data_IF_332603601134
#
_entry.id   IF_332603601134
#
_cell.length_a   1.000
_cell.length_b   1.000
_cell.length_c   1.000
_cell.angle_alpha   90.00
_cell.angle_beta   90.00
_cell.angle_gamma   90.00
#
_symmetry.space_group_name_H-M   'P 1'
#
loop_
_entity.id
_entity.type
_entity.pdbx_description
1 polymer ?
#
# COMPACT_ATOMS: atom_id res chain seq x y z
N UNK A 1 -45.45 40.58 7.29
CA UNK A 1 -45.40 39.62 6.28
C UNK A 1 -44.20 39.60 5.67
N UNK A 2 -43.55 40.13 4.91
CA UNK A 2 -42.72 40.17 4.40
C UNK A 2 -40.96 39.29 4.88
N UNK A 3 -40.82 39.27 5.88
CA UNK A 3 -39.82 38.60 6.83
C UNK A 3 -39.60 37.20 6.94
N UNK A 4 -41.30 36.91 7.31
CA UNK A 4 -41.81 35.56 7.65
C UNK A 4 -41.17 34.94 5.94
N UNK A 5 -41.95 35.23 4.15
CA UNK A 5 -41.50 35.07 3.38
C UNK A 5 -40.21 34.69 3.38
N UNK A 6 -39.19 35.54 3.62
CA UNK A 6 -37.61 35.89 3.39
C UNK A 6 -37.46 34.53 4.05
N UNK A 7 -37.41 34.15 5.49
CA UNK A 7 -37.35 33.17 6.18
C UNK A 7 -37.60 31.54 5.88
N UNK A 8 -38.88 31.08 5.05
CA UNK A 8 -39.03 30.44 4.36
C UNK A 8 -37.96 30.48 3.27
N UNK A 9 -38.01 30.94 2.38
CA UNK A 9 -37.28 30.90 1.27
C UNK A 9 -35.99 30.21 1.37
N UNK A 10 -35.53 30.74 2.80
CA UNK A 10 -34.02 30.47 2.81
C UNK A 10 -33.48 29.02 3.29
N UNK A 11 -34.84 28.62 4.32
CA UNK A 11 -35.13 27.26 5.16
C UNK A 11 -35.38 26.58 3.58
N UNK A 12 -36.19 26.65 2.75
CA UNK A 12 -36.15 25.74 1.14
C UNK A 12 -35.05 25.63 1.21
N UNK A 13 -34.66 26.92 0.48
CA UNK A 13 -32.99 26.74 -0.27
C UNK A 13 -31.77 25.76 0.55
N UNK A 14 -31.62 26.22 1.60
CA UNK A 14 -30.81 25.04 2.23
C UNK A 14 -30.96 23.65 2.54
N UNK A 15 -32.59 23.34 2.38
CA UNK A 15 -33.30 22.20 2.52
C UNK A 15 -32.77 21.64 1.40
N UNK A 16 -33.18 22.24 -0.11
CA UNK A 16 -32.71 22.11 -1.49
C UNK A 16 -31.74 21.74 -1.20
N UNK A 17 -30.35 22.53 -1.15
CA UNK A 17 -28.54 22.32 -1.23
C UNK A 17 -28.22 20.49 -0.44
N UNK A 18 -29.24 20.45 0.62
CA UNK A 18 -29.14 19.57 1.06
C UNK A 18 -29.29 18.05 1.00
N UNK A 19 -30.56 18.40 -0.40
CA UNK A 19 -31.14 17.37 -0.87
C UNK A 19 -29.91 16.88 -2.49
N UNK A 20 -29.14 17.83 -2.94
CA UNK A 20 -28.75 17.91 -3.84
C UNK A 20 -27.13 17.10 -3.53
N UNK A 21 -26.64 17.97 -2.05
CA UNK A 21 -25.46 17.58 -1.63
C UNK A 21 -25.63 15.53 -1.36
N UNK A 22 -26.49 14.80 -0.52
CA UNK A 22 -27.02 14.32 -0.49
C UNK A 22 -27.25 12.58 -1.81
N UNK A 23 -28.04 13.65 -3.00
CA UNK A 23 -28.11 12.95 -4.12
C UNK A 23 -26.63 13.05 -4.42
N UNK A 24 -25.82 13.71 -4.54
CA UNK A 24 -24.08 13.73 -5.50
C UNK A 24 -23.53 12.95 -4.32
N UNK A 25 -23.66 12.53 -3.21
CA UNK A 25 -22.86 12.23 -2.23
C UNK A 25 -23.44 10.19 -2.73
N UNK A 26 -24.49 10.21 -2.80
CA UNK A 26 -24.91 8.92 -2.85
C UNK A 26 -24.65 8.43 -4.39
N UNK A 27 -25.13 9.10 -5.47
CA UNK A 27 -24.59 8.93 -6.65
C UNK A 27 -22.81 9.01 -6.97
N UNK A 28 -22.36 9.69 -6.43
CA UNK A 28 -20.97 9.07 -6.02
C UNK A 28 -20.37 7.76 -5.42
N UNK A 29 -21.16 7.58 -4.32
CA UNK A 29 -20.79 6.21 -3.51
C UNK A 29 -21.00 4.69 -4.25
N UNK A 30 -22.31 5.08 -5.30
CA UNK A 30 -22.59 3.56 -5.77
C UNK A 30 -21.68 3.67 -6.94
N UNK A 31 -20.90 5.05 -7.58
CA UNK A 31 -19.75 5.14 -8.64
C UNK A 31 -18.58 4.26 -8.08
N UNK A 32 -18.15 4.52 -6.61
CA UNK A 32 -16.99 4.22 -6.14
C UNK A 32 -17.33 2.74 -5.89
N UNK A 33 -18.28 2.27 -5.85
CA UNK A 33 -18.56 0.67 -5.33
C UNK A 33 -17.40 -0.13 -6.16
N UNK A 34 -17.61 -0.08 -7.21
CA UNK A 34 -16.78 -0.85 -8.33
C UNK A 34 -15.31 -0.44 -9.01
N UNK A 35 -14.48 0.13 -8.24
CA UNK A 35 -13.49 0.77 -8.47
C UNK A 35 -12.11 -0.48 -8.04
N UNK A 36 -11.60 -0.87 -9.12
CA UNK A 36 -10.32 -1.67 -8.63
C UNK A 36 -9.35 -1.41 -8.63
N UNK A 37 -8.90 -1.46 -7.10
CA UNK A 37 -7.65 -1.26 -6.55
C UNK A 37 -6.34 -2.11 -6.75
N UNK A 38 -5.64 -1.73 -7.91
CA UNK A 38 -4.36 -2.68 -7.54
C UNK A 38 -3.42 -2.55 -6.83
N UNK A 39 -2.69 -3.63 -6.67
CA UNK A 39 -1.23 -3.30 -5.48
C UNK A 39 -0.29 -4.11 -5.88
N UNK A 40 0.75 -2.95 -6.70
CA UNK A 40 1.96 -3.56 -7.32
C UNK A 40 2.88 -4.26 -6.50
N UNK A 41 3.37 -5.44 -6.15
CA UNK A 41 4.69 -5.72 -5.57
C UNK A 41 5.91 -5.88 -6.30
N UNK A 42 6.66 -4.84 -5.72
CA UNK A 42 8.26 -4.81 -6.25
C UNK A 42 8.97 -5.25 -4.99
N UNK A 43 10.03 -5.63 -5.14
CA UNK A 43 11.49 -6.26 -4.40
C UNK A 43 12.74 -5.68 -4.11
N UNK A 44 14.10 -6.26 -4.83
CA UNK A 44 15.20 -5.26 -5.11
C UNK A 44 15.10 -4.69 -6.36
N UNK A 45 15.89 -3.71 -6.31
CA UNK A 45 16.55 -3.29 -7.57
C UNK A 45 17.66 -3.16 -7.69
N UNK A 46 18.50 -3.59 -8.80
CA UNK A 46 19.49 -3.47 -9.59
C UNK A 46 20.01 -2.69 -10.63
N UNK A 47 20.83 -1.92 -10.72
CA UNK A 47 21.76 -1.46 -12.15
C UNK A 47 21.90 -2.22 -13.22
N UNK A 48 22.09 -3.02 -13.07
CA UNK A 48 22.51 -4.56 -14.04
C UNK A 48 21.99 -5.69 -13.61
N UNK A 49 21.02 -6.04 -14.93
CA UNK A 49 20.52 -7.24 -14.23
C UNK A 49 21.16 -8.31 -14.50
N UNK A 50 21.51 -9.17 -13.80
CA UNK A 50 21.99 -10.29 -13.74
C UNK A 50 21.58 -11.83 -14.75
N UNK A 51 22.83 -11.89 -15.04
CA UNK A 51 22.31 -13.44 -16.49
C UNK A 51 20.91 -14.29 -15.59
N UNK A 52 19.77 -14.49 -16.39
CA UNK A 52 18.65 -14.96 -16.35
C UNK A 52 18.55 -15.77 -15.07
N UNK A 53 18.31 -15.72 -14.00
CA UNK A 53 18.13 -16.51 -12.94
C UNK A 53 16.37 -16.54 -12.90
N UNK A 54 15.43 -18.34 -12.96
CA UNK A 54 14.60 -18.21 -13.02
C UNK A 54 14.09 -18.08 -11.22
N UNK A 55 14.60 -18.32 -10.22
CA UNK A 55 14.76 -18.13 -9.03
C UNK A 55 14.28 -16.71 -8.99
N UNK A 56 15.07 -15.60 -9.58
CA UNK A 56 15.33 -13.96 -8.83
C UNK A 56 14.57 -13.31 -9.49
N UNK A 57 14.19 -13.76 -10.87
CA UNK A 57 13.62 -12.80 -12.23
C UNK A 57 12.31 -12.14 -11.33
N UNK A 58 11.50 -12.92 -10.53
CA UNK A 58 10.35 -12.41 -10.05
C UNK A 58 10.61 -11.33 -9.17
N UNK A 59 12.05 -10.86 -8.43
CA UNK A 59 12.01 -9.99 -7.68
C UNK A 59 13.26 -9.04 -7.57
N UNK A 60 13.27 -9.38 -8.70
CA UNK A 60 14.35 -7.75 -9.20
C UNK A 60 14.10 -6.88 -10.41
N UNK A 61 14.48 -5.69 -10.24
CA UNK A 61 13.86 -4.94 -10.92
C UNK A 61 14.88 -4.00 -11.24
N UNK A 62 14.93 -2.71 -12.46
CA UNK A 62 16.07 -2.03 -12.41
C UNK A 62 14.96 -1.03 -11.78
N UNK A 63 15.84 0.51 -12.01
CA UNK A 63 15.17 1.66 -11.77
C UNK A 63 14.89 2.41 -12.60
N UNK A 64 15.15 1.95 -14.01
CA UNK A 64 14.57 3.05 -15.29
C UNK A 64 13.50 2.07 -15.55
N UNK A 65 13.10 0.53 -15.53
CA UNK A 65 11.76 -0.20 -15.92
C UNK A 65 10.70 0.44 -15.16
N UNK A 66 10.92 0.93 -13.27
CA UNK A 66 10.23 1.33 -12.42
C UNK A 66 9.64 2.98 -12.86
N UNK A 67 11.05 3.60 -13.26
CA UNK A 67 10.23 5.00 -13.61
C UNK A 67 10.00 5.46 -14.96
N UNK A 68 9.68 4.28 -15.60
CA UNK A 68 9.02 4.35 -16.91
C UNK A 68 7.37 3.85 -16.50
N UNK A 69 7.30 2.69 -15.67
CA UNK A 69 6.01 1.89 -15.59
C UNK A 69 5.24 3.19 -14.47
N UNK A 70 5.94 4.33 -13.55
CA UNK A 70 5.49 4.97 -12.85
C UNK A 70 4.56 5.97 -14.21
N UNK A 71 6.00 6.87 -14.93
CA UNK A 71 5.37 7.49 -15.81
C UNK A 71 4.33 7.16 -17.13
N UNK A 72 4.35 5.73 -16.96
CA UNK A 72 3.28 5.10 -18.14
C UNK A 72 1.96 5.17 -17.05
N UNK A 73 1.75 4.90 -16.17
CA UNK A 73 0.48 4.69 -15.44
C UNK A 73 0.35 6.18 -14.94
N UNK A 74 0.89 7.00 -14.78
CA UNK A 74 0.79 8.69 -14.55
C UNK A 74 0.46 9.34 -15.69
N UNK A 75 0.79 8.80 -16.87
CA UNK A 75 0.51 9.46 -18.70
C UNK A 75 -0.90 8.56 -19.02
N UNK A 76 -1.36 7.67 -18.07
CA UNK A 76 -2.78 7.12 -18.24
C UNK A 76 -3.83 7.09 -17.52
N UNK A 77 -3.40 8.09 -16.90
CA UNK A 77 -4.19 8.80 -15.68
C UNK A 77 -5.13 8.09 -14.10
N UNK A 78 -3.75 7.29 -13.86
CA UNK A 78 -3.63 6.22 -12.81
C UNK A 78 -3.19 7.25 -11.48
N UNK A 79 -3.98 6.96 -10.21
CA UNK A 79 -3.44 8.10 -8.93
C UNK A 79 -3.08 7.20 -8.26
N UNK A 80 -1.91 6.82 -8.23
CA UNK A 80 -0.70 6.56 -6.64
C UNK A 80 -0.96 6.80 -5.68
N UNK A 81 -2.13 5.87 -4.81
CA UNK A 81 -2.56 6.07 -3.43
C UNK A 81 -1.64 5.59 -2.90
N UNK A 82 -1.92 5.95 -1.22
CA UNK A 82 -1.38 4.95 0.09
C UNK A 82 -1.95 3.81 0.54
N UNK A 83 -1.76 3.20 1.30
CA UNK A 83 -2.57 2.66 2.39
C UNK A 83 -3.62 3.88 3.28
N UNK A 84 -3.34 4.49 4.13
CA UNK A 84 -3.82 5.78 4.83
C UNK A 84 -4.78 6.12 3.49
N UNK A 85 -4.45 6.83 2.53
CA UNK A 85 -5.69 7.12 1.40
C UNK A 85 -6.70 6.39 1.79
N UNK A 86 -6.51 4.94 0.59
CA UNK A 86 -7.47 3.73 1.07
C UNK A 86 -8.00 3.77 2.20
N UNK A 87 -7.60 3.77 3.48
CA UNK A 87 -7.97 3.89 4.53
C UNK A 87 -8.87 4.75 5.13
N UNK A 88 -8.51 6.17 4.88
CA UNK A 88 -9.51 7.52 4.81
C UNK A 88 -10.47 7.18 3.62
N UNK A 89 -10.42 6.52 2.50
CA UNK A 89 -11.73 6.54 1.61
C UNK A 89 -12.34 5.47 2.37
N UNK A 90 -12.21 4.69 2.50
CA UNK A 90 -12.91 2.98 3.16
C UNK A 90 -13.45 3.30 4.58
N UNK A 91 -12.81 4.58 5.23
CA UNK A 91 -13.81 5.15 6.25
C UNK A 91 -14.38 6.19 6.20
N UNK A 92 -14.98 6.52 4.83
CA UNK A 92 -15.59 8.07 4.27
C UNK A 92 -15.12 9.23 4.03
N UNK A 93 -13.98 9.47 5.04
CA UNK A 93 -13.35 10.33 5.38
C UNK A 93 -12.86 11.23 3.96
N UNK A 94 -12.37 10.54 3.19
CA UNK A 94 -11.88 11.37 2.01
C UNK A 94 -13.02 10.29 0.54
N UNK A 95 -12.81 10.99 -0.47
CA UNK A 95 -12.93 10.24 -1.61
C UNK A 95 -11.75 9.48 -2.33
N UNK A 96 -11.96 8.01 -3.10
CA UNK A 96 -11.20 8.16 -3.93
C UNK A 96 -10.75 8.40 -5.09
N UNK A 97 -9.84 8.77 -5.77
CA UNK A 97 -9.70 8.90 -7.14
C UNK A 97 -9.79 8.56 -7.92
N UNK A 98 -10.01 8.78 -9.20
CA UNK A 98 -10.24 7.93 -10.07
C UNK A 98 -8.90 7.25 -10.59
N UNK A 99 -8.82 5.68 -11.17
CA UNK A 99 -8.08 4.66 -10.98
C UNK A 99 -7.14 4.74 -10.27
N UNK A 100 -7.70 4.42 -8.82
CA UNK A 100 -6.22 4.38 -8.45
C UNK A 100 -5.41 2.85 -8.05
N UNK A 101 -4.02 3.18 -7.52
CA UNK A 101 -3.37 2.18 -7.61
C UNK A 101 -2.27 2.33 -6.60
N UNK A 102 -1.61 1.18 -5.86
CA UNK A 102 -1.27 1.19 -4.60
C UNK A 102 0.38 0.40 -5.07
N UNK A 103 1.39 0.80 -4.42
CA UNK A 103 2.83 0.59 -4.78
C UNK A 103 3.60 0.35 -3.55
N UNK A 104 3.81 -1.29 -3.66
CA UNK A 104 5.12 -1.08 -2.47
C UNK A 104 5.64 -2.39 -3.23
N UNK A 105 6.74 -2.11 -2.09
CA UNK A 105 8.05 -2.60 -1.85
C UNK A 105 8.02 -3.83 -0.47
N UNK A 106 8.60 -5.16 -0.42
CA UNK A 106 8.53 -5.67 0.19
C UNK A 106 10.72 -5.93 0.90
N UNK A 107 10.65 -6.59 2.03
CA UNK A 107 11.86 -6.77 2.74
C UNK A 107 12.59 -5.81 2.92
N UNK A 108 12.39 -4.46 2.21
CA UNK A 108 13.23 -3.33 2.79
C UNK A 108 14.41 -3.30 2.35
N UNK A 109 15.09 -3.52 1.62
CA UNK A 109 16.33 -3.54 0.55
C UNK A 109 16.47 -2.10 0.51
N UNK A 110 17.92 -1.83 0.62
CA UNK A 110 18.91 -0.29 0.86
C UNK A 110 18.04 0.23 -0.48
N UNK A 111 18.53 -0.76 -2.28
CA UNK A 111 18.02 0.05 -3.51
C UNK A 111 16.54 1.06 -3.43
N UNK A 112 15.99 0.73 -2.19
CA UNK A 112 14.79 1.59 -2.59
C UNK A 112 14.79 2.86 -2.09
N UNK A 113 15.74 2.91 -0.67
CA UNK A 113 15.91 4.23 -0.57
C UNK A 113 16.97 5.07 -1.77
N UNK A 114 17.72 4.33 -2.40
CA UNK A 114 19.26 4.92 -3.16
C UNK A 114 18.58 4.89 -4.28
N UNK A 115 17.59 4.29 -4.87
CA UNK A 115 17.23 4.03 -6.08
C UNK A 115 15.85 4.99 -6.16
N UNK A 116 14.90 3.60 -6.09
CA UNK A 116 13.60 4.23 -6.00
C UNK A 116 12.94 5.65 -5.67
N UNK A 117 13.33 6.04 -3.96
CA UNK A 117 12.95 7.30 -3.47
C UNK A 117 13.34 8.43 -4.06
N UNK A 118 14.13 8.69 -4.54
CA UNK A 118 14.59 9.81 -5.82
C UNK A 118 13.31 9.90 -6.58
N UNK A 119 12.58 8.78 -7.58
CA UNK A 119 11.92 8.47 -8.48
C UNK A 119 10.50 8.96 -8.10
N UNK A 120 10.17 8.48 -6.41
CA UNK A 120 9.26 8.69 -5.93
C UNK A 120 9.05 10.33 -5.69
N UNK A 121 10.07 10.48 -5.39
CA UNK A 121 10.52 12.73 -5.00
C UNK A 121 9.95 12.84 -6.57
N UNK A 122 11.02 13.00 -7.66
CA UNK A 122 10.62 13.00 -8.76
C UNK A 122 9.11 13.32 -9.52
N UNK A 123 8.19 12.41 -9.21
CA UNK A 123 7.15 12.18 -9.62
C UNK A 123 6.04 13.10 -8.72
N UNK A 124 6.17 13.21 -7.48
CA UNK A 124 5.45 13.24 -6.44
C UNK A 124 4.84 12.06 -6.09
N UNK A 125 5.16 10.94 -6.05
CA UNK A 125 3.88 9.67 -5.90
C UNK A 125 4.33 8.36 -4.55
N UNK A 126 3.36 8.05 -3.85
CA UNK A 126 3.10 7.43 -2.90
C UNK A 126 3.79 5.90 -2.68
N UNK A 127 3.93 5.69 -1.82
CA UNK A 127 4.68 4.04 -1.83
C UNK A 127 4.69 3.36 -0.40
N UNK A 128 4.68 2.06 -0.41
CA UNK A 128 4.66 1.67 1.14
C UNK A 128 5.69 0.42 0.93
N UNK A 129 6.92 0.02 2.09
CA UNK A 129 7.67 -0.63 1.94
C UNK A 129 7.20 -1.46 3.69
N UNK A 130 7.32 -2.68 3.19
CA UNK A 130 7.24 -3.33 4.12
C UNK A 130 8.57 -3.88 4.53
N UNK A 131 8.64 -3.87 5.75
CA UNK A 131 10.56 -4.23 6.23
C UNK A 131 10.57 -5.60 7.05
N UNK A 132 11.40 -6.27 7.35
CA UNK A 132 12.32 -7.20 7.92
C UNK A 132 12.58 -6.74 8.68
N UNK A 133 12.32 -6.77 10.41
CA UNK A 133 12.87 -5.53 11.02
C UNK A 133 14.21 -5.76 11.31
N UNK A 134 14.31 -7.01 11.68
CA UNK A 134 15.94 -8.00 12.06
C UNK A 134 16.95 -7.88 11.18
N UNK A 135 16.25 -7.34 9.84
CA UNK A 135 17.51 -7.00 9.07
C UNK A 135 17.91 -5.65 8.81
N UNK A 136 16.74 -4.77 9.68
CA UNK A 136 17.02 -3.51 9.04
C UNK A 136 19.14 -2.86 9.36
N UNK A 137 19.78 -2.02 8.90
CA UNK A 137 20.47 -1.55 9.11
C UNK A 137 21.93 -2.57 8.86
N UNK A 138 21.64 -3.88 8.51
CA UNK A 138 22.44 -4.81 8.14
C UNK A 138 22.61 -5.06 6.89
N UNK A 139 23.98 -5.74 6.33
CA UNK A 139 24.33 -5.81 5.38
C UNK A 139 24.32 -8.04 5.24
N UNK A 140 23.80 -8.61 4.62
CA UNK A 140 23.82 -9.95 4.69
C UNK A 140 23.89 -10.48 3.15
N UNK A 141 24.75 -11.32 3.37
CA UNK A 141 25.17 -12.14 1.51
C UNK A 141 25.11 -11.06 0.90
N UNK A 142 26.30 -10.42 0.62
CA UNK A 142 26.12 -8.29 0.13
C UNK A 142 25.15 -7.83 -0.82
N UNK A 143 23.74 -7.90 0.10
CA UNK A 143 22.72 -7.63 0.13
C UNK A 143 22.58 -6.55 1.52
N UNK A 144 22.58 -4.97 1.23
CA UNK A 144 22.05 -4.33 1.90
C UNK A 144 20.76 -3.90 2.09
N UNK A 145 20.51 -3.71 3.21
CA UNK A 145 19.01 -3.29 4.09
C UNK A 145 18.78 -2.07 4.46
N UNK A 146 17.56 -1.40 4.50
CA UNK A 146 17.37 0.14 4.85
C UNK A 146 18.02 0.09 6.26
N UNK A 147 18.64 1.51 6.45
CA UNK A 147 18.71 1.66 7.97
C UNK A 147 17.50 2.51 8.52
N UNK A 148 17.24 2.55 10.04
CA UNK A 148 15.91 3.14 10.53
C UNK A 148 16.00 4.59 10.23
N UNK A 149 17.34 5.68 9.88
CA UNK A 149 17.38 7.11 9.62
C UNK A 149 17.24 7.08 8.27
N UNK A 150 16.70 6.13 6.83
CA UNK A 150 16.53 5.92 5.42
C UNK A 150 14.91 5.87 5.84
N UNK A 151 14.45 4.56 6.83
CA UNK A 151 13.04 5.02 6.78
C UNK A 151 12.40 5.96 7.14
N UNK A 152 13.35 6.87 9.03
CA UNK A 152 12.45 7.59 8.96
C UNK A 152 12.91 8.90 8.23
N UNK A 153 13.87 9.01 6.98
CA UNK A 153 13.46 10.18 6.30
C UNK A 153 12.25 10.09 5.49
N UNK A 154 12.37 9.14 4.85
CA UNK A 154 11.51 8.36 3.66
C UNK A 154 9.84 8.31 3.95
N UNK A 155 9.58 8.24 5.81
CA UNK A 155 8.50 8.43 6.28
C UNK A 155 8.05 9.85 6.36
N UNK A 156 9.15 10.30 6.71
CA UNK A 156 9.11 12.38 7.42
C UNK A 156 8.69 12.78 6.05
N UNK A 157 9.00 12.19 4.65
CA UNK A 157 8.38 13.20 3.20
C UNK A 157 7.28 12.78 2.73
N UNK A 158 6.33 12.15 3.50
CA UNK A 158 4.85 11.80 3.18
C UNK A 158 4.60 11.45 2.28
N UNK A 159 5.57 10.69 1.41
CA UNK A 159 5.85 9.65 0.54
C UNK A 159 5.56 8.26 0.47
N UNK A 160 6.55 7.83 1.67
CA UNK A 160 6.72 6.47 2.14
C UNK A 160 5.97 6.04 3.14
N UNK A 161 5.10 5.34 3.49
CA UNK A 161 4.65 4.53 4.55
C UNK A 161 5.66 3.48 4.54
N UNK A 162 6.05 3.04 6.15
CA UNK A 162 6.80 2.53 6.51
C UNK A 162 6.01 0.81 7.53
N UNK A 163 5.86 -0.28 6.94
CA UNK A 163 5.00 -1.44 7.56
C UNK A 163 5.81 -2.38 7.67
N UNK A 164 5.23 -3.16 8.35
CA UNK A 164 6.19 -4.84 9.13
C UNK A 164 5.64 -5.94 7.74
N UNK A 165 6.93 -6.56 7.23
CA UNK A 165 7.12 -7.73 6.66
C UNK A 165 7.79 -8.73 8.07
N UNK A 166 7.06 -8.94 9.10
CA UNK A 166 7.63 -9.79 10.34
C UNK A 166 8.88 -9.31 10.88
N UNK A 167 9.23 -10.01 11.75
CA UNK A 167 10.48 -9.52 12.55
C UNK A 167 11.59 -10.41 11.44
N UNK A 168 11.32 -11.71 11.08
CA UNK A 168 12.33 -12.55 11.08
C UNK A 168 12.27 -13.82 9.39
N UNK A 169 10.92 -12.64 8.58
CA UNK A 169 10.68 -13.34 7.49
C UNK A 169 10.44 -14.75 7.35
N UNK A 170 9.75 -15.39 8.41
CA UNK A 170 9.75 -16.81 8.89
C UNK A 170 8.18 -17.22 7.42
N UNK A 171 7.94 -18.64 7.45
CA UNK A 171 6.46 -19.23 6.78
C UNK A 171 5.79 -19.59 7.54
N UNK A 172 4.70 -18.37 7.85
CA UNK A 172 3.80 -18.57 8.86
C UNK A 172 2.93 -19.04 9.34
N UNK A 173 2.54 -20.30 7.94
CA UNK A 173 2.39 -21.12 7.84
C UNK A 173 2.63 -22.77 8.49
N UNK A 174 4.37 -22.58 8.92
CA UNK A 174 4.54 -23.65 9.89
C UNK A 174 4.17 -23.46 11.13
N UNK A 175 3.61 -22.31 11.94
CA UNK A 175 3.62 -21.96 13.32
C UNK A 175 2.69 -21.70 13.33
N UNK A 176 2.27 -21.78 15.19
CA UNK A 176 0.76 -21.77 15.81
C UNK A 176 1.05 -19.92 15.87
N UNK A 177 -0.64 -19.49 15.36
CA UNK A 177 -0.82 -18.68 15.32
C UNK A 177 -0.55 -17.64 16.73
N UNK A 178 -0.13 -17.80 17.71
CA UNK A 178 0.57 -17.18 18.48
C UNK A 178 1.54 -16.78 18.04
N UNK A 179 2.79 -17.62 17.83
CA UNK A 179 4.01 -17.23 17.57
C UNK A 179 4.03 -16.00 16.51
N UNK A 180 3.31 -16.61 15.55
CA UNK A 180 2.82 -15.49 14.31
C UNK A 180 2.16 -13.97 14.60
N UNK A 181 1.66 -14.09 16.02
CA UNK A 181 0.88 -13.17 16.38
C UNK A 181 2.33 -12.17 17.16
N UNK A 182 3.10 -12.99 17.92
CA UNK A 182 3.76 -12.66 19.16
C UNK A 182 4.97 -11.98 17.89
N UNK A 183 5.59 -12.74 17.18
CA UNK A 183 6.70 -11.89 15.62
C UNK A 183 6.14 -10.40 15.50
N UNK A 184 4.46 -10.61 14.63
CA UNK A 184 4.17 -9.45 13.96
C UNK A 184 4.37 -8.02 15.08
N UNK A 185 4.17 -8.46 16.19
CA UNK A 185 3.72 -7.51 17.40
C UNK A 185 5.25 -7.33 17.83
N UNK A 186 6.05 -7.92 17.91
CA UNK A 186 7.89 -7.17 17.89
C UNK A 186 8.49 -6.21 17.25
N UNK A 187 8.26 -6.69 15.88
CA UNK A 187 8.02 -6.52 14.90
C UNK A 187 7.32 -4.81 14.58
N UNK A 188 6.25 -4.63 14.99
CA UNK A 188 5.41 -3.30 15.49
C UNK A 188 6.32 -2.50 16.45
N UNK A 189 5.83 -2.66 17.63
CA UNK A 189 7.40 -2.66 18.24
C UNK A 189 8.32 -1.75 17.93
N UNK A 190 9.08 -2.65 17.38
CA UNK A 190 10.39 -2.13 17.29
C UNK A 190 10.33 -1.17 15.91
N UNK A 191 9.53 -1.21 14.70
CA UNK A 191 9.29 -0.04 14.23
C UNK A 191 8.57 1.50 14.62
N UNK A 192 7.62 1.15 15.84
CA UNK A 192 7.41 2.89 16.61
C UNK A 192 7.94 3.09 17.59
N UNK A 193 9.17 2.31 17.72
CA UNK A 193 10.19 2.57 18.52
C UNK A 193 11.16 3.88 17.53
N UNK A 194 11.35 3.48 16.45
CA UNK A 194 12.23 4.13 15.75
C UNK A 194 11.73 5.48 15.14
N UNK A 195 10.20 4.86 14.60
CA UNK A 195 9.42 5.62 13.73
C UNK A 195 8.45 6.53 14.49
N UNK A 196 8.20 6.09 15.75
CA UNK A 196 6.71 6.42 16.72
C UNK A 196 5.61 6.00 15.98
N UNK A 197 4.03 6.40 16.85
CA UNK A 197 3.44 5.64 16.59
C UNK A 197 2.97 5.42 15.03
N UNK A 198 2.72 3.93 15.01
CA UNK A 198 1.91 4.15 13.62
C UNK A 198 -0.05 3.91 13.67
N UNK A 199 -0.30 4.84 13.24
CA UNK A 199 -1.78 5.12 13.32
C UNK A 199 -3.02 4.18 12.61
N UNK A 200 -2.09 3.60 11.42
CA UNK A 200 -2.27 2.72 10.63
C UNK A 200 -1.54 1.57 10.80
N UNK A 201 -1.51 -0.02 10.76
CA UNK A 201 -1.00 -1.02 11.20
C UNK A 201 -0.97 -1.95 9.84
N UNK A 202 -0.39 -1.79 8.91
CA UNK A 202 -0.50 -2.87 7.40
C UNK A 202 0.35 -4.02 7.53
N UNK A 203 -0.10 -5.33 7.25
CA UNK A 203 1.34 -6.29 7.46
C UNK A 203 0.99 -6.85 6.13
N UNK A 204 2.41 -7.35 5.89
CA UNK A 204 2.55 -8.33 4.74
C UNK A 204 3.10 -9.76 4.92
N UNK A 205 2.26 -10.68 4.62
CA UNK A 205 2.49 -12.01 4.85
C UNK A 205 3.93 -12.13 4.40
N UNK A 206 5.05 -12.82 4.86
CA UNK A 206 6.37 -13.37 4.21
C UNK A 206 5.37 -14.92 3.37
N UNK A 207 6.44 -14.91 1.98
CA UNK A 207 5.88 -15.58 1.39
C UNK A 207 4.62 -16.16 0.85
N UNK A 208 3.32 -15.03 0.91
CA UNK A 208 2.35 -15.36 0.71
C UNK A 208 1.87 -16.62 2.06
N UNK A 209 2.64 -16.59 3.29
CA UNK A 209 2.34 -18.15 4.02
C UNK A 209 1.41 -17.37 5.19
N UNK A 210 0.10 -18.27 4.98
CA UNK A 210 -0.70 -17.64 6.23
C UNK A 210 -1.46 -19.17 6.44
N UNK A 211 -2.37 -19.04 7.42
CA UNK A 211 -3.55 -19.50 7.83
C UNK A 211 -4.75 -19.14 8.59
N UNK A 212 -5.90 -19.74 8.28
CA UNK A 212 -6.97 -18.45 8.80
C UNK A 212 -6.87 -18.39 9.96
N UNK A 213 -6.30 -19.08 11.21
CA UNK A 213 -6.35 -18.82 12.58
C UNK A 213 -5.21 -17.58 12.54
N UNK A 214 -3.92 -17.56 11.77
CA UNK A 214 -3.16 -16.58 12.12
C UNK A 214 -3.53 -15.13 11.09
N UNK A 215 -4.12 -15.24 10.01
CA UNK A 215 -5.14 -14.14 9.67
C UNK A 215 -6.10 -13.70 10.70
N UNK A 216 -6.88 -14.37 11.78
CA UNK A 216 -7.62 -13.97 12.80
C UNK A 216 -7.17 -13.27 13.90
N UNK A 217 -6.03 -14.12 14.42
CA UNK A 217 -5.20 -13.82 15.30
C UNK A 217 -4.37 -12.09 15.00
N UNK A 218 -4.25 -11.59 13.96
CA UNK A 218 -3.90 -10.48 12.94
C UNK A 218 -4.38 -9.73 13.62
N UNK A 219 -5.62 -10.04 13.05
CA UNK A 219 -7.13 -8.71 12.60
C UNK A 219 -7.37 -8.41 14.19
N UNK A 220 -7.32 -9.28 15.25
CA UNK A 220 -7.70 -9.70 16.68
C UNK A 220 -6.42 -8.22 17.46
N UNK A 221 -5.06 -8.41 16.89
CA UNK A 221 -4.48 -8.01 17.51
C UNK A 221 -3.77 -5.71 16.75
N UNK A 222 -4.90 -5.64 15.96
CA UNK A 222 -4.87 -4.37 15.62
C UNK A 222 -4.12 -4.13 14.45
N UNK A 223 -4.48 -5.23 13.71
CA UNK A 223 -3.83 -5.15 12.21
C UNK A 223 -4.61 -4.36 11.17
N UNK A 224 -4.30 -3.49 10.52
CA UNK A 224 -5.91 -2.79 10.19
C UNK A 224 -6.45 -3.57 8.37
N UNK A 225 -4.86 -3.93 7.72
CA UNK A 225 -5.26 -4.80 6.92
C UNK A 225 -3.89 -5.66 6.52
N UNK A 226 -4.43 -6.82 5.88
CA UNK A 226 -3.33 -7.60 5.62
C UNK A 226 -2.92 -8.08 4.02
N UNK A 227 -1.68 -8.54 4.10
CA UNK A 227 -1.89 -8.12 2.41
C UNK A 227 -0.65 -9.23 2.13
N UNK A 228 -1.10 -10.53 0.72
CA UNK A 228 -0.45 -11.58 0.86
C UNK A 228 -0.39 -11.97 -0.46
N UNK A 229 -1.53 -12.09 -1.27
CA UNK A 229 -1.95 -12.90 -2.56
C UNK A 229 -1.99 -12.32 -3.85
N UNK A 230 -2.15 -13.12 -5.03
CA UNK A 230 -2.08 -12.59 -6.27
C UNK A 230 -3.66 -12.69 -6.66
N UNK A 231 -3.76 -11.24 -7.26
CA UNK A 231 -5.31 -10.51 -7.91
C UNK A 231 -5.15 -9.30 -7.48
N UNK A 232 -6.56 -8.71 -7.67
CA UNK A 232 -6.79 -7.26 -8.21
C UNK A 232 -7.97 -7.44 -6.74
N UNK A 233 -7.87 -5.99 -6.22
CA UNK A 233 -8.97 -6.03 -5.21
C UNK A 233 -9.86 -4.82 -5.84
N UNK A 234 -11.39 -5.54 -5.17
CA UNK A 234 -12.37 -4.16 -5.60
C UNK A 234 -13.03 -3.53 -3.94
N UNK A 235 -12.91 -2.30 -4.25
CA UNK A 235 -13.44 -1.26 -3.22
C UNK A 235 -14.60 -1.61 -2.52
N UNK A 236 -15.43 -2.47 -3.55
CA UNK A 236 -16.83 -2.45 -2.78
C UNK A 236 -17.04 -3.78 -2.05
N UNK A 237 -16.04 -4.66 -2.66
CA UNK A 237 -16.03 -5.58 -1.42
C UNK A 237 -14.81 -6.30 -1.08
N UNK A 238 -14.04 -5.23 -0.38
CA UNK A 238 -12.40 -5.09 -0.17
C UNK A 238 -12.75 -5.66 1.40
N UNK A 239 -12.19 -6.70 1.59
CA UNK A 239 -11.64 -7.35 2.76
C UNK A 239 -10.20 -7.15 3.03
N UNK A 240 -9.97 -6.08 4.01
CA UNK A 240 -9.17 -5.59 4.80
C UNK A 240 -7.88 -6.62 5.28
N UNK A 241 -8.37 -8.08 5.47
CA UNK A 241 -7.75 -9.23 5.70
C UNK A 241 -7.36 -10.39 4.66
N UNK A 242 -7.39 -9.69 3.86
CA UNK A 242 -6.76 -10.08 2.22
C UNK A 242 -6.76 -9.13 1.17
N UNK A 243 -5.69 -8.80 1.48
CA UNK A 243 -5.26 -7.35 0.07
C UNK A 243 -4.75 -8.50 -0.76
N UNK A 244 -4.94 -8.29 -2.02
CA UNK A 244 -4.30 -8.68 -3.17
C UNK A 244 -3.14 -8.08 -3.66
N UNK A 245 -2.58 -8.97 -4.50
CA UNK A 245 -1.30 -8.21 -4.87
C UNK A 245 -0.67 -8.35 -6.42
N UNK A 246 -0.57 -7.98 -7.45
CA UNK A 246 0.07 -7.81 -8.44
C UNK A 246 1.49 -7.93 -8.62
N UNK A 247 2.73 -9.25 -8.78
CA UNK A 247 3.80 -9.65 -8.75
C UNK A 247 4.28 -8.40 -10.07
N UNK A 248 5.51 -8.06 -9.84
CA UNK A 248 5.91 -7.48 -11.30
C UNK A 248 7.06 -7.38 -11.26
N UNK A 249 7.48 -8.54 -12.28
CA UNK A 249 8.53 -9.48 -12.39
C UNK A 249 9.63 -8.09 -13.14
N UNK A 250 10.82 -8.61 -13.57
CA UNK A 250 11.94 -7.68 -13.83
C UNK A 250 11.56 -7.02 -15.50
N UNK A 251 10.81 -7.40 -16.28
CA UNK A 251 10.91 -6.80 -17.92
C UNK A 251 9.20 -6.72 -17.90
N UNK A 252 8.40 -6.26 -17.10
CA UNK A 252 6.73 -6.26 -16.89
C UNK A 252 6.87 -4.69 -17.16
N UNK A 253 6.56 -4.07 -18.26
CA UNK A 253 6.49 -2.96 -18.75
C UNK A 253 4.88 -2.02 -18.08
N UNK A 254 5.06 -0.93 -17.88
CA UNK A 254 3.99 -0.56 -17.40
C UNK A 254 2.50 -0.33 -18.39
N UNK A 255 2.75 -1.08 -19.78
CA UNK A 255 2.24 -0.95 -20.60
C UNK A 255 1.16 -2.21 -20.08
N UNK A 256 1.84 -3.45 -20.17
CA UNK A 256 1.72 -4.68 -19.40
C UNK A 256 0.62 -4.74 -18.44
N UNK A 257 1.08 -4.03 -17.18
CA UNK A 257 0.50 -3.78 -15.74
C UNK A 257 -0.97 -3.11 -16.30
N UNK A 258 -0.73 -1.86 -17.42
CA UNK A 258 -2.65 -1.62 -17.66
C UNK A 258 -2.85 -2.36 -18.70
N UNK A 259 -2.38 -3.35 -19.37
CA UNK A 259 -2.99 -4.79 -20.09
C UNK A 259 -3.68 -5.93 -18.93
N UNK A 260 -3.52 -5.99 -17.77
CA UNK A 260 -3.59 -6.57 -16.81
C UNK A 260 -5.25 -6.75 -16.55
N UNK A 261 -5.76 -5.84 -16.62
CA UNK A 261 -7.18 -5.33 -16.49
C UNK A 261 -7.39 -4.70 -15.19
N UNK A 262 -6.29 -3.77 -14.82
CA UNK A 262 -6.30 -2.84 -13.79
C UNK A 262 -7.25 -1.43 -14.06
#
# INVERSE_FOLDING_TARGET
MKTKKIIILLLCAVFIIGIVIYAVNQHSSKKRNDVAIPVLLYHNFVTTVPDFDPDNFNYINTPESFEENIKTLLDNGYSIISFKDLNDAYSGKSALPNKPIIITFDDGYYSNYEYIYPILKKYNVKASIFIITSKIGKELDDIKYLSWDNCLEMQNSGLVEIFSHSTNHIFYDKFPARRVRDDVKESYEEIEKHLGKQPLKVFAYPYGAYTKETVKALKNNGIDYQVYDIGINNFKDLDKSFIKRINIPCEMTGKEIIEIGI
#
